data_IF_080534308228
#
_entry.id   IF_080534308228
#
_cell.length_a   1.000
_cell.length_b   1.000
_cell.length_c   1.000
_cell.angle_alpha   90.00
_cell.angle_beta   90.00
_cell.angle_gamma   90.00
#
_symmetry.space_group_name_H-M   'P 1'
#
loop_
_entity.id
_entity.type
_entity.pdbx_description
1 polymer ?
#
# COMPACT_ATOMS: atom_id res chain seq x y z
N UNK A 1 -6.98 -28.10 -9.05
CA UNK A 1 -7.75 -27.02 -8.47
C UNK A 1 -6.96 -26.04 -7.88
N UNK A 2 -7.23 -24.79 -8.83
CA UNK A 2 -6.61 -23.65 -8.23
C UNK A 2 -7.98 -22.76 -7.11
N UNK A 3 -7.14 -22.14 -5.59
CA UNK A 3 -8.29 -21.54 -5.25
C UNK A 3 -8.49 -20.00 -5.61
N UNK A 4 -10.08 -19.95 -5.19
CA UNK A 4 -10.50 -18.67 -5.66
C UNK A 4 -9.41 -17.44 -4.65
N UNK A 5 -8.93 -16.87 -5.35
CA UNK A 5 -8.17 -15.44 -4.08
C UNK A 5 -8.81 -14.54 -4.47
N UNK A 6 -9.22 -13.05 -3.88
CA UNK A 6 -9.55 -12.12 -3.70
C UNK A 6 -10.82 -12.11 -3.56
N UNK A 7 -11.75 -12.55 -2.89
CA UNK A 7 -13.32 -12.42 -2.26
C UNK A 7 -12.52 -11.62 -1.26
N UNK A 8 -13.84 -10.33 -1.48
CA UNK A 8 -13.50 -9.01 -0.34
C UNK A 8 -13.57 -9.82 0.69
N UNK A 9 -12.71 -9.80 1.89
CA UNK A 9 -12.23 -9.53 3.56
C UNK A 9 -12.78 -8.51 4.09
N UNK A 10 -13.30 -8.68 5.22
CA UNK A 10 -14.04 -7.78 6.20
C UNK A 10 -12.87 -7.06 7.00
N UNK A 11 -12.52 -6.02 7.46
CA UNK A 11 -11.37 -5.37 8.41
C UNK A 11 -10.76 -6.61 8.98
N UNK A 12 -9.64 -6.58 9.23
CA UNK A 12 -9.17 -7.64 9.75
C UNK A 12 -9.06 -7.07 11.46
N UNK A 13 -8.77 -8.05 12.27
CA UNK A 13 -8.62 -8.27 14.04
C UNK A 13 -7.23 -7.51 13.57
N UNK A 14 -6.10 -7.75 13.40
CA UNK A 14 -5.00 -7.52 13.15
C UNK A 14 -4.70 -5.89 12.71
N UNK A 15 -5.51 -5.45 11.88
CA UNK A 15 -5.05 -4.39 10.97
C UNK A 15 -4.51 -4.43 9.54
N UNK A 16 -4.28 -5.97 9.15
CA UNK A 16 -3.50 -5.90 7.74
C UNK A 16 -4.21 -5.52 6.52
N UNK A 17 -5.33 -5.29 6.66
CA UNK A 17 -6.01 -4.18 5.55
C UNK A 17 -5.79 -2.93 5.80
N UNK A 18 -5.30 -1.77 6.84
CA UNK A 18 -4.78 -0.53 6.66
C UNK A 18 -3.38 -0.73 6.65
N UNK A 19 -2.48 -1.55 6.37
CA UNK A 19 -1.04 -2.10 7.59
C UNK A 19 -0.50 -0.54 6.37
N UNK A 20 -0.76 -0.51 4.93
CA UNK A 20 -0.05 0.34 3.87
C UNK A 20 -0.06 1.73 3.89
N UNK A 21 -1.37 2.12 4.87
CA UNK A 21 -2.33 3.60 4.65
C UNK A 21 -1.46 4.77 5.11
N UNK A 22 0.04 3.92 5.92
CA UNK A 22 1.13 5.21 6.20
C UNK A 22 2.27 4.96 5.88
N UNK A 23 2.86 3.78 4.81
CA UNK A 23 3.67 2.76 4.66
C UNK A 23 4.76 4.20 3.86
N UNK A 24 4.38 5.51 3.43
CA UNK A 24 5.62 6.39 2.91
C UNK A 24 6.06 7.44 4.46
N UNK A 25 6.99 7.09 4.77
CA UNK A 25 7.74 7.82 6.12
C UNK A 25 8.43 9.10 5.63
N UNK A 26 9.02 8.97 4.42
CA UNK A 26 9.86 10.14 3.87
C UNK A 26 9.13 11.69 3.75
N UNK A 27 9.40 12.39 4.06
CA UNK A 27 9.65 13.63 3.79
C UNK A 27 8.99 14.00 2.12
N UNK A 28 7.80 14.66 1.80
CA UNK A 28 7.64 15.02 0.42
C UNK A 28 8.92 15.59 -0.25
N UNK A 29 9.97 16.58 0.12
CA UNK A 29 10.96 17.09 -0.36
C UNK A 29 12.29 16.46 -0.51
N UNK A 30 12.18 14.78 0.29
CA UNK A 30 13.13 13.91 -0.07
C UNK A 30 13.08 12.31 -0.44
N UNK A 31 11.44 13.12 -1.49
CA UNK A 31 11.03 11.58 -2.27
C UNK A 31 11.70 11.60 -3.72
N UNK A 32 12.40 10.56 -4.00
CA UNK A 32 13.27 10.71 -5.54
C UNK A 32 11.78 9.85 -6.20
N UNK A 33 11.71 10.67 -7.34
CA UNK A 33 10.52 10.22 -8.15
C UNK A 33 10.71 8.79 -8.71
N UNK A 34 12.13 8.02 -9.22
CA UNK A 34 12.01 7.28 -9.92
C UNK A 34 12.04 6.11 -8.81
N UNK A 35 11.93 6.87 -7.14
CA UNK A 35 12.07 5.63 -6.24
C UNK A 35 10.42 5.39 -5.87
N UNK A 36 9.30 6.32 -5.91
CA UNK A 36 8.05 6.50 -5.79
C UNK A 36 7.59 5.65 -6.96
N UNK A 37 8.27 6.05 -8.57
CA UNK A 37 7.29 4.92 -9.51
C UNK A 37 8.01 3.75 -9.70
N UNK A 38 8.83 3.04 -8.31
CA UNK A 38 8.93 1.48 -8.07
C UNK A 38 8.05 1.36 -6.84
N UNK A 39 7.55 1.93 -6.12
CA UNK A 39 6.80 1.93 -5.03
C UNK A 39 5.03 2.12 -5.80
N UNK A 40 5.22 2.70 -6.81
CA UNK A 40 3.64 2.70 -7.43
C UNK A 40 2.03 1.97 -6.79
N UNK A 41 2.54 0.29 -6.75
CA UNK A 41 1.62 -0.59 -5.80
C UNK A 41 1.10 -0.04 -4.45
N UNK A 42 2.07 0.63 -3.63
CA UNK A 42 1.89 1.47 -2.65
C UNK A 42 1.41 2.76 -2.60
N UNK A 43 2.53 4.00 -3.55
CA UNK A 43 2.58 5.13 -3.96
C UNK A 43 1.01 5.46 -3.95
N UNK A 44 -0.10 4.75 -4.74
CA UNK A 44 -1.08 4.90 -4.95
C UNK A 44 -2.38 5.01 -3.97
N UNK A 45 -2.07 4.76 -2.98
CA UNK A 45 -2.77 4.30 -1.42
C UNK A 45 -2.45 5.79 -0.68
N UNK A 46 -1.01 6.18 -0.83
CA UNK A 46 -0.94 7.05 0.25
C UNK A 46 -0.38 8.53 -0.14
N UNK A 47 0.17 8.65 -1.24
CA UNK A 47 -0.16 10.14 -1.96
C UNK A 47 -1.22 10.67 -2.87
N UNK A 48 -1.93 10.10 -2.53
CA UNK A 48 -3.40 10.75 -3.46
C UNK A 48 -3.71 12.14 -3.10
#
# INVERSE_FOLDING_TARGET
>A
VIPRLGTPRGPCPAGCDRALDHAIITSPDARDPALVEKLRSIAGRVLA
#
